data_IF_505244660263
#
_entry.id   IF_505244660263
#
_cell.length_a   1.000
_cell.length_b   1.000
_cell.length_c   1.000
_cell.angle_alpha   90.00
_cell.angle_beta   90.00
_cell.angle_gamma   90.00
#
_symmetry.space_group_name_H-M   'P 1'
#
loop_
_entity.id
_entity.type
_entity.pdbx_description
1 polymer ?
#
# COMPACT_ATOMS: atom_id res chain seq x y z
N UNK A 1 8.22 -15.93 -1.54
CA UNK A 1 8.03 -16.31 -3.99
C UNK A 1 6.61 -16.65 -4.05
N UNK A 2 5.48 -15.56 -4.28
CA UNK A 2 4.23 -15.91 -4.37
C UNK A 2 4.03 -16.33 -5.85
N UNK A 3 5.12 -16.05 -6.68
CA UNK A 3 5.36 -15.85 -7.76
C UNK A 3 5.27 -17.45 -8.14
N UNK A 4 6.06 -18.13 -7.97
CA UNK A 4 6.31 -19.64 -8.01
C UNK A 4 5.25 -20.32 -7.50
N UNK A 5 4.38 -20.05 -7.24
CA UNK A 5 3.32 -20.98 -6.32
C UNK A 5 2.43 -21.08 -7.92
N UNK A 6 1.53 -22.37 -7.81
CA UNK A 6 0.50 -22.37 -9.07
C UNK A 6 -0.49 -21.41 -8.88
N UNK A 7 -0.97 -21.20 -10.39
CA UNK A 7 -2.45 -20.25 -9.89
C UNK A 7 -3.56 -20.43 -8.99
N UNK A 8 -3.47 -21.98 -8.92
CA UNK A 8 -4.56 -22.71 -8.11
C UNK A 8 -3.81 -22.11 -6.45
N UNK A 9 -2.90 -22.44 -5.88
CA UNK A 9 -2.27 -22.12 -4.68
C UNK A 9 -2.32 -20.26 -4.38
N UNK A 10 -1.92 -19.60 -5.40
CA UNK A 10 -2.01 -18.51 -5.53
C UNK A 10 -3.83 -17.76 -4.99
N UNK A 11 -4.98 -18.03 -5.64
CA UNK A 11 -5.99 -18.07 -5.49
C UNK A 11 -6.60 -18.71 -4.49
N UNK A 12 -5.88 -19.62 -3.95
CA UNK A 12 -6.45 -20.22 -2.40
C UNK A 12 -6.32 -19.23 -1.91
N UNK A 13 -4.67 -18.58 -1.59
CA UNK A 13 -4.55 -18.24 -0.39
C UNK A 13 -5.00 -16.53 -0.54
N UNK A 14 -5.36 -16.13 -1.59
CA UNK A 14 -6.48 -14.56 -2.04
C UNK A 14 -7.47 -14.73 -1.39
N UNK A 15 -8.36 -15.89 -1.57
CA UNK A 15 -9.80 -16.64 -1.13
C UNK A 15 -9.58 -16.47 0.59
N UNK A 16 -8.34 -17.06 1.15
CA UNK A 16 -8.14 -16.70 2.40
C UNK A 16 -7.98 -15.42 3.50
N UNK A 17 -7.17 -14.47 1.98
CA UNK A 17 -7.14 -12.93 2.37
C UNK A 17 -8.39 -12.38 2.56
N UNK A 18 -9.73 -12.58 1.43
CA UNK A 18 -10.50 -11.96 1.30
C UNK A 18 -11.78 -11.89 2.13
N UNK A 19 -12.03 -13.44 2.64
CA UNK A 19 -13.00 -14.13 3.06
C UNK A 19 -12.21 -14.63 4.81
N UNK A 20 -11.58 -14.44 5.02
CA UNK A 20 -11.04 -14.32 6.67
C UNK A 20 -11.21 -15.93 6.93
N UNK A 21 -11.59 -16.76 6.21
CA UNK A 21 -11.88 -18.23 6.61
C UNK A 21 -11.13 -19.20 5.36
N UNK A 22 -11.29 -20.80 6.03
CA UNK A 22 -11.04 -21.35 4.99
C UNK A 22 -12.12 -22.90 5.03
N UNK A 23 -12.57 -23.53 4.04
CA UNK A 23 -13.74 -24.89 3.64
C UNK A 23 -12.64 -25.82 3.83
N UNK A 24 -12.27 -26.75 4.60
CA UNK A 24 -11.73 -27.89 4.66
C UNK A 24 -12.55 -29.46 4.50
N UNK A 25 -12.92 -29.85 3.89
CA UNK A 25 -14.06 -31.03 3.99
C UNK A 25 -15.35 -31.41 3.86
N UNK A 26 -15.76 -29.90 4.17
CA UNK A 26 -16.92 -29.32 4.14
C UNK A 26 -17.31 -28.73 5.53
N UNK A 27 -16.05 -28.26 6.31
CA UNK A 27 -15.84 -27.77 7.78
C UNK A 27 -15.31 -25.97 7.68
N UNK A 28 -15.66 -25.47 8.33
CA UNK A 28 -15.40 -24.35 8.25
C UNK A 28 -14.77 -23.55 8.90
N UNK A 29 -13.09 -22.79 8.68
CA UNK A 29 -12.34 -22.62 10.07
C UNK A 29 -11.65 -21.00 9.33
N UNK A 30 -12.02 -20.46 10.99
CA UNK A 30 -11.88 -18.53 10.80
C UNK A 30 -10.22 -18.94 10.71
N UNK A 31 -9.47 -17.74 10.67
CA UNK A 31 -7.99 -17.31 10.25
C UNK A 31 -8.02 -16.54 11.96
N UNK A 32 -6.85 -16.92 12.56
CA UNK A 32 -6.17 -16.01 13.37
C UNK A 32 -6.40 -14.39 13.73
N UNK A 33 -6.90 -13.75 14.56
CA UNK A 33 -6.93 -12.48 14.54
C UNK A 33 -6.02 -11.96 15.16
N UNK A 34 -4.91 -10.83 14.66
CA UNK A 34 -4.25 -10.16 13.51
C UNK A 34 -4.26 -11.16 12.84
N UNK A 35 -4.71 -11.37 11.42
CA UNK A 35 -4.31 -12.32 10.00
C UNK A 35 -3.83 -11.21 8.83
N UNK A 36 -2.09 -11.37 8.70
CA UNK A 36 -1.82 -10.36 7.89
C UNK A 36 -0.80 -11.59 7.03
N UNK A 37 -1.41 -11.34 5.44
CA UNK A 37 -0.11 -11.83 4.44
C UNK A 37 0.59 -10.97 4.07
N UNK A 38 2.32 -11.22 4.02
CA UNK A 38 3.40 -10.35 3.73
C UNK A 38 4.24 -11.65 2.50
N UNK A 39 3.54 -11.31 1.04
CA UNK A 39 4.01 -12.12 0.14
C UNK A 39 5.72 -11.36 -0.45
N UNK A 40 5.94 -11.97 -0.70
CA UNK A 40 7.80 -11.50 -1.85
C UNK A 40 7.65 -12.20 -3.21
N UNK A 41 8.01 -11.27 -4.07
CA UNK A 41 8.20 -11.56 -5.48
C UNK A 41 9.71 -11.48 -5.47
N UNK A 42 10.22 -12.28 -6.48
CA UNK A 42 11.84 -12.29 -6.46
C UNK A 42 11.38 -11.70 -8.18
N UNK A 43 12.29 -10.55 -8.58
CA UNK A 43 12.09 -9.82 -9.72
C UNK A 43 13.12 -10.33 -10.78
N UNK A 44 13.87 -11.11 -10.61
CA UNK A 44 15.08 -11.51 -11.47
C UNK A 44 14.96 -12.98 -12.17
N UNK A 45 14.09 -14.00 -11.13
CA UNK A 45 14.34 -15.61 -11.85
C UNK A 45 12.70 -15.14 -12.60
N UNK A 46 12.81 -16.13 -13.62
CA UNK A 46 11.82 -15.77 -14.90
C UNK A 46 11.49 -17.56 -14.50
N UNK A 47 12.28 -18.03 -14.94
CA UNK A 47 11.79 -19.73 -14.97
C UNK A 47 11.04 -20.23 -14.13
N UNK A 48 10.07 -20.73 -14.42
CA UNK A 48 9.36 -21.93 -13.36
C UNK A 48 7.80 -19.98 -12.84
N UNK A 49 7.90 -19.34 -13.38
CA UNK A 49 7.50 -18.18 -12.58
C UNK A 49 5.89 -17.86 -13.28
N UNK A 50 4.99 -17.95 -12.31
CA UNK A 50 3.53 -17.20 -12.58
C UNK A 50 3.00 -15.72 -12.05
N UNK A 51 3.19 -14.94 -12.81
CA UNK A 51 2.92 -13.69 -12.72
C UNK A 51 1.62 -13.47 -11.80
N UNK A 52 1.22 -12.93 -10.95
CA UNK A 52 -0.02 -12.72 -10.26
C UNK A 52 -1.18 -11.67 -10.97
N UNK A 53 -2.37 -11.90 -11.38
CA UNK A 53 -2.87 -10.84 -12.31
C UNK A 53 -2.98 -10.03 -11.79
N UNK A 54 -3.29 -8.67 -12.67
CA UNK A 54 -3.21 -7.28 -12.04
C UNK A 54 -4.64 -7.53 -10.77
N UNK A 55 -5.57 -7.72 -11.39
CA UNK A 55 -6.69 -8.04 -10.56
C UNK A 55 -6.41 -8.85 -8.87
N UNK A 56 -5.66 -10.21 -8.87
CA UNK A 56 -5.30 -10.51 -7.81
C UNK A 56 -4.36 -9.26 -6.75
N UNK A 57 -3.35 -8.87 -7.43
CA UNK A 57 -2.07 -7.51 -6.78
C UNK A 57 -2.88 -6.21 -6.48
N UNK A 58 -4.33 -6.33 -6.79
CA UNK A 58 -5.24 -4.83 -6.02
C UNK A 58 -5.55 -5.64 -5.26
N UNK A 59 -5.37 -6.66 -4.62
CA UNK A 59 -6.30 -7.05 -2.84
C UNK A 59 -5.02 -6.94 -2.45
N UNK A 60 -3.83 -6.72 -2.56
CA UNK A 60 -2.50 -6.30 -1.35
C UNK A 60 -2.64 -4.75 -1.25
N UNK A 61 -2.89 -4.44 0.16
CA UNK A 61 -2.94 -2.97 -0.03
C UNK A 61 -1.86 -1.95 -0.23
N UNK A 62 -0.31 -2.68 -0.20
CA UNK A 62 0.48 -1.75 -0.26
C UNK A 62 1.51 -3.18 -1.43
N UNK A 63 2.10 -2.43 -2.23
CA UNK A 63 3.93 -3.03 -2.80
C UNK A 63 5.04 -2.26 -2.81
N UNK A 64 5.64 -2.77 -1.57
CA UNK A 64 6.40 -1.94 -1.59
C UNK A 64 8.08 -2.44 -2.17
N UNK A 65 8.86 -1.68 -2.69
CA UNK A 65 10.31 -2.00 -3.22
C UNK A 65 11.16 -2.14 -2.35
N UNK A 66 12.20 -3.13 -2.41
CA UNK A 66 13.05 -3.15 -1.48
C UNK A 66 14.11 -3.22 -2.39
N UNK A 67 15.23 -2.12 -2.23
CA UNK A 67 16.38 -2.14 -2.85
C UNK A 67 17.42 -2.67 -1.72
N UNK A 68 18.97 -2.64 -2.20
CA UNK A 68 19.89 -2.97 -1.03
C UNK A 68 19.88 -2.12 -0.18
N UNK A 69 20.30 -1.77 0.89
CA UNK A 69 21.04 -0.87 1.67
C UNK A 69 21.94 0.04 1.71
N UNK A 70 21.80 1.00 1.43
CA UNK A 70 22.94 2.15 1.41
C UNK A 70 24.30 1.59 2.53
N UNK A 71 25.77 1.51 1.27
CA UNK A 71 27.02 1.11 2.36
C UNK A 71 26.91 1.61 4.03
N UNK A 72 26.37 2.38 4.38
CA UNK A 72 26.34 2.87 6.21
C UNK A 72 25.27 1.41 6.42
N UNK A 73 23.82 1.37 5.77
CA UNK A 73 23.08 0.44 6.56
C UNK A 73 23.57 -1.01 6.68
N UNK A 74 24.22 -1.10 5.21
CA UNK A 74 25.08 -2.49 4.90
C UNK A 74 25.70 -2.86 6.35
N UNK A 75 27.13 -2.17 6.41
CA UNK A 75 28.01 -2.13 7.50
C UNK A 75 27.44 -2.33 8.69
N UNK A 76 26.05 -1.38 9.22
CA UNK A 76 25.69 -1.75 10.23
C UNK A 76 25.05 -3.15 9.81
N UNK A 77 24.48 -3.80 9.09
CA UNK A 77 23.45 -4.94 9.26
C UNK A 77 24.88 -6.28 9.48
N UNK A 78 25.61 -6.14 8.64
CA UNK A 78 27.13 -6.39 9.17
C UNK A 78 27.70 -6.31 10.85
N UNK A 79 27.74 -5.49 11.10
CA UNK A 79 28.07 -4.94 12.35
C UNK A 79 27.40 -5.63 13.36
N UNK A 80 26.04 -6.11 13.44
CA UNK A 80 24.69 -6.67 14.32
C UNK A 80 25.02 -8.34 14.12
N UNK A 81 25.43 -8.58 12.77
CA UNK A 81 25.67 -9.99 12.44
C UNK A 81 26.69 -10.53 13.01
N UNK A 82 27.67 -9.84 13.90
CA UNK A 82 28.99 -9.97 14.15
C UNK A 82 29.26 -10.12 16.04
N UNK A 83 27.60 -9.39 16.30
CA UNK A 83 27.66 -9.32 17.63
C UNK A 83 26.87 -10.63 18.49
N UNK A 84 26.53 -10.43 19.58
CA UNK A 84 25.58 -11.14 20.10
C UNK A 84 24.07 -11.37 19.42
N UNK A 85 23.07 -12.20 19.61
CA UNK A 85 21.91 -12.18 19.06
C UNK A 85 21.53 -11.27 19.95
N UNK A 86 20.57 -10.34 19.64
CA UNK A 86 19.90 -9.62 20.59
C UNK A 86 18.45 -10.12 21.70
N UNK A 87 18.55 -10.19 22.85
CA UNK A 87 17.23 -10.64 23.07
C UNK A 87 16.18 -9.82 23.08
N UNK A 88 15.24 -10.44 22.28
CA UNK A 88 13.86 -10.02 21.88
C UNK A 88 12.93 -10.24 22.48
N UNK A 89 12.60 -8.88 23.47
CA UNK A 89 11.87 -8.77 24.32
C UNK A 89 10.33 -8.27 24.31
N UNK A 90 8.97 -9.24 24.26
CA UNK A 90 7.30 -8.79 23.99
C UNK A 90 7.46 -7.24 24.82
N UNK A 91 7.15 -6.34 23.61
CA UNK A 91 6.56 -4.88 24.10
C UNK A 91 4.63 -4.96 23.58
N UNK A 92 4.17 -5.80 23.16
CA UNK A 92 3.27 -5.52 22.89
C UNK A 92 2.45 -7.02 22.68
N UNK A 93 1.44 -7.28 23.26
CA UNK A 93 0.60 -8.36 22.99
C UNK A 93 -0.41 -8.04 22.06
N UNK A 94 -1.15 -9.44 21.55
CA UNK A 94 -1.94 -9.47 20.55
C UNK A 94 -3.73 -8.85 20.57
N UNK A 95 -3.62 -8.05 22.10
CA UNK A 95 -4.47 -8.03 22.38
C UNK A 95 -4.46 -6.27 22.05
N UNK A 96 -3.50 -6.10 22.26
CA UNK A 96 -2.65 -4.54 22.01
C UNK A 96 -2.82 -4.07 20.90
N UNK A 97 -2.63 -4.90 19.86
CA UNK A 97 -2.42 -4.96 18.69
C UNK A 97 -4.19 -4.65 18.26
N UNK A 98 -4.75 -5.66 18.30
CA UNK A 98 -6.78 -5.20 18.11
C UNK A 98 -6.92 -3.84 18.73
N UNK A 99 -6.46 -4.05 19.87
CA UNK A 99 -6.51 -2.47 20.39
C UNK A 99 -6.17 -1.39 19.68
N UNK A 100 -5.00 -1.45 19.02
CA UNK A 100 -4.24 -0.04 17.97
C UNK A 100 -5.03 -0.21 17.26
N UNK A 101 -5.40 -1.87 16.21
CA UNK A 101 -6.41 -1.48 15.10
C UNK A 101 -7.89 -0.56 15.70
N UNK A 102 -7.99 -1.03 16.52
CA UNK A 102 -9.67 -0.31 16.74
C UNK A 102 -9.22 1.48 16.84
N UNK A 103 -8.22 1.65 17.88
CA UNK A 103 -7.61 3.73 17.62
C UNK A 103 -7.65 3.96 16.41
N UNK A 104 -6.90 3.04 15.60
CA UNK A 104 -6.73 3.60 14.18
C UNK A 104 -8.12 3.88 13.28
N UNK A 105 -9.18 2.80 13.46
CA UNK A 105 -10.47 3.05 13.51
C UNK A 105 -10.98 4.32 13.23
N UNK A 106 -10.61 4.93 14.40
CA UNK A 106 -11.47 6.10 15.28
C UNK A 106 -10.45 7.57 15.04
N UNK A 107 -9.29 7.31 14.30
CA UNK A 107 -8.50 8.39 13.20
C UNK A 107 -9.74 9.82 12.34
N UNK A 108 -9.58 10.85 12.91
CA UNK A 108 -10.15 11.76 12.32
C UNK A 108 -9.74 12.02 10.83
N UNK A 109 -10.94 11.55 9.82
CA UNK A 109 -10.24 11.91 8.10
C UNK A 109 -11.40 13.09 7.89
N UNK A 110 -10.98 14.16 7.36
CA UNK A 110 -11.38 14.99 6.55
C UNK A 110 -11.99 14.73 5.09
N UNK A 111 -13.03 14.99 4.69
CA UNK A 111 -13.84 14.92 3.64
C UNK A 111 -12.92 15.50 2.37
N UNK A 112 -12.10 16.54 3.05
CA UNK A 112 -11.25 17.09 1.93
C UNK A 112 -9.53 15.85 1.63
N UNK A 113 -9.75 15.51 2.69
CA UNK A 113 -8.61 14.23 2.06
C UNK A 113 -9.05 13.61 1.78
N UNK A 114 -10.13 12.59 2.02
CA UNK A 114 -10.75 11.77 1.16
C UNK A 114 -11.22 12.18 -0.27
N UNK A 115 -11.66 13.57 -0.63
CA UNK A 115 -11.39 13.59 -1.92
C UNK A 115 -9.75 14.01 -2.41
N UNK A 116 -9.22 14.32 -1.98
CA UNK A 116 -7.67 14.13 -2.66
C UNK A 116 -6.74 12.59 -2.67
N UNK A 117 -7.32 12.31 -1.45
CA UNK A 117 -7.28 10.67 -2.05
C UNK A 117 -7.65 9.76 -3.09
N UNK A 118 -8.99 10.00 -3.36
CA UNK A 118 -10.19 10.23 -4.75
C UNK A 118 -9.43 10.56 -6.03
N UNK A 119 -9.21 11.89 -5.97
CA UNK A 119 -8.85 12.48 -6.92
C UNK A 119 -7.10 11.93 -7.45
N UNK A 120 -6.57 11.61 -6.30
CA UNK A 120 -5.36 11.23 -7.09
C UNK A 120 -5.29 9.80 -7.57
N UNK A 121 -6.35 8.74 -7.06
CA UNK A 121 -6.62 7.63 -8.13
C UNK A 121 -7.80 8.11 -9.24
N UNK A 122 -8.81 8.86 -9.34
CA UNK A 122 -8.88 9.37 -10.58
C UNK A 122 -8.04 9.96 -11.78
N UNK A 123 -7.15 10.67 -11.24
CA UNK A 123 -6.02 11.37 -12.42
C UNK A 123 -5.51 10.14 -12.92
N UNK A 124 -5.12 9.09 -12.31
CA UNK A 124 -4.62 7.71 -12.50
C UNK A 124 -5.39 6.96 -14.14
N UNK A 125 -6.66 7.79 -13.89
CA UNK A 125 -7.88 6.32 -14.45
C UNK A 125 -8.39 7.67 -15.75
N UNK A 126 -8.07 9.11 -15.38
CA UNK A 126 -8.68 9.94 -16.27
C UNK A 126 -7.51 11.58 -16.43
N UNK A 127 -6.04 10.75 -16.71
CA UNK A 127 -5.25 12.17 -16.71
C UNK A 127 -5.20 13.14 -17.57
N UNK A 128 -5.85 13.17 -18.75
CA UNK A 128 -6.20 14.56 -19.23
C UNK A 128 -6.95 15.49 -18.79
N UNK A 129 -8.23 14.90 -17.26
CA UNK A 129 -8.82 15.95 -16.91
C UNK A 129 -7.89 16.62 -15.96
N UNK A 130 -6.80 16.26 -15.78
CA UNK A 130 -5.82 16.84 -14.41
C UNK A 130 -4.65 17.73 -15.59
N UNK A 131 -5.27 17.52 -16.42
CA UNK A 131 -3.69 18.12 -16.98
C UNK A 131 -2.20 17.73 -17.69
N UNK A 132 -2.78 16.38 -17.19
CA UNK A 132 -1.92 14.85 -17.84
C UNK A 132 -1.96 14.28 -19.15
N UNK A 133 -2.00 15.07 -20.17
CA UNK A 133 -2.78 14.48 -21.46
C UNK A 133 -1.18 13.62 -22.04
N UNK A 134 -0.46 14.24 -21.66
CA UNK A 134 0.90 13.52 -22.28
C UNK A 134 0.77 11.89 -21.80
N UNK A 135 0.56 12.12 -20.16
CA UNK A 135 0.71 10.46 -19.75
C UNK A 135 0.01 9.73 -20.22
N UNK A 136 -1.55 9.86 -21.14
CA UNK A 136 -2.47 9.17 -20.94
C UNK A 136 -2.21 7.98 -21.30
N UNK A 137 -1.21 7.80 -22.88
CA UNK A 137 -1.34 6.64 -22.97
C UNK A 137 -0.18 5.64 -22.97
N UNK A 138 0.27 6.08 -21.48
CA UNK A 138 1.09 5.11 -20.93
C UNK A 138 0.15 4.36 -20.06
N UNK A 139 -1.05 4.37 -19.56
CA UNK A 139 -1.45 4.12 -18.95
C UNK A 139 -3.01 3.44 -19.43
N UNK A 140 -3.07 1.79 -19.31
CA UNK A 140 -4.35 1.17 -19.52
C UNK A 140 -5.37 1.10 -18.71
N UNK A 141 -5.03 0.94 -17.64
CA UNK A 141 -6.17 0.94 -16.32
C UNK A 141 -5.36 1.85 -15.08
N UNK A 142 -6.08 2.81 -14.62
CA UNK A 142 -6.04 3.88 -13.17
C UNK A 142 -6.22 2.57 -12.51
N UNK A 143 -5.76 3.21 -11.23
CA UNK A 143 -5.88 2.39 -9.50
C UNK A 143 -7.37 2.11 -9.18
N UNK A 144 -7.85 1.07 -8.93
CA UNK A 144 -8.97 1.04 -8.41
C UNK A 144 -9.58 1.35 -7.41
N UNK A 145 -10.65 1.23 -7.20
CA UNK A 145 -11.93 1.73 -5.55
C UNK A 145 -10.54 1.61 -4.24
N UNK A 146 -9.72 0.05 -4.41
CA UNK A 146 -9.26 -0.19 -3.43
C UNK A 146 -8.06 0.75 -3.14
N UNK A 147 -7.58 1.26 -4.30
CA UNK A 147 -6.51 2.58 -4.31
C UNK A 147 -6.70 3.91 -3.28
N UNK A 148 -7.87 4.28 -3.55
CA UNK A 148 -8.27 5.65 -2.21
C UNK A 148 -8.13 4.66 -0.80
N UNK A 149 -9.11 4.00 -1.22
CA UNK A 149 -9.64 2.98 0.22
C UNK A 149 -8.62 2.98 1.16
N UNK A 150 -7.49 2.07 0.39
CA UNK A 150 -6.20 1.97 1.26
C UNK A 150 -5.35 2.93 1.67
N UNK A 151 -5.29 4.08 1.02
CA UNK A 151 -4.46 5.62 1.35
C UNK A 151 -5.08 5.82 2.65
N UNK A 152 -6.40 6.15 2.49
CA UNK A 152 -7.19 6.49 3.67
C UNK A 152 -6.75 5.82 5.01
N UNK A 153 -6.85 4.12 4.86
CA UNK A 153 -6.44 3.24 5.60
C UNK A 153 -4.83 3.19 6.36
N UNK A 154 -4.42 3.45 5.60
CA UNK A 154 -2.55 3.09 5.39
C UNK A 154 -2.49 4.98 6.43
N UNK A 155 -3.19 5.83 5.82
CA UNK A 155 -3.16 7.28 6.50
C UNK A 155 -3.71 7.39 7.79
N UNK A 156 -4.44 6.63 8.05
CA UNK A 156 -4.85 6.33 10.06
C UNK A 156 -3.96 6.32 10.19
N UNK A 157 -3.46 4.93 10.22
CA UNK A 157 -2.26 4.28 10.97
C UNK A 157 -0.94 5.01 10.88
N UNK A 158 -1.00 5.65 9.92
CA UNK A 158 0.36 6.66 9.62
C UNK A 158 0.53 7.96 10.42
N UNK A 159 -0.60 8.26 10.57
CA UNK A 159 -1.02 9.81 11.17
C UNK A 159 -0.84 8.78 12.58
N UNK A 160 -1.57 7.98 13.20
CA UNK A 160 -1.40 7.37 14.60
C UNK A 160 -0.17 6.92 14.79
N UNK A 161 0.88 6.81 14.39
CA UNK A 161 2.26 6.47 14.54
C UNK A 161 3.11 7.50 14.38
N UNK A 162 2.76 8.62 13.72
CA UNK A 162 3.20 10.12 14.02
C UNK A 162 2.94 10.67 14.89
N UNK A 163 1.95 10.40 16.20
CA UNK A 163 1.49 11.08 17.54
C UNK A 163 0.00 12.11 17.01
N UNK A 164 -0.60 11.49 15.70
CA UNK A 164 -1.68 12.39 15.19
C UNK A 164 -3.18 11.95 15.31
N UNK A 165 -4.10 12.54 15.82
CA UNK A 165 -5.64 11.87 16.21
C UNK A 165 -6.33 12.38 14.97
N UNK A 166 -5.70 12.82 13.53
CA UNK A 166 -6.21 13.16 11.94
C UNK A 166 -5.25 12.82 11.43
N UNK A 167 -5.79 12.40 9.72
CA UNK A 167 -5.06 11.81 8.94
C UNK A 167 -4.55 13.28 7.76
N UNK A 168 -3.48 13.51 7.46
CA UNK A 168 -3.09 14.80 6.99
C UNK A 168 -2.86 14.47 5.24
N UNK A 169 -2.66 15.62 4.56
CA UNK A 169 -3.16 15.67 2.80
C UNK A 169 -1.17 14.30 2.56
N UNK A 170 -0.22 15.00 3.37
CA UNK A 170 1.15 14.29 3.81
C UNK A 170 1.52 12.92 3.60
N UNK A 171 0.32 12.69 4.75
CA UNK A 171 -0.11 11.14 5.09
C UNK A 171 -0.14 10.55 3.75
N UNK A 172 -1.43 11.13 2.98
CA UNK A 172 -1.73 10.77 1.55
C UNK A 172 -0.61 10.28 0.85
N UNK A 173 -0.05 11.69 0.37
CA UNK A 173 1.22 11.73 -0.19
C UNK A 173 2.14 10.68 -0.25
N UNK A 174 2.69 10.38 1.00
CA UNK A 174 3.64 9.58 1.30
C UNK A 174 3.29 8.30 1.05
N UNK A 175 1.89 7.78 1.30
CA UNK A 175 1.73 6.62 0.87
C UNK A 175 1.13 5.97 -0.51
N UNK A 176 1.00 7.40 -0.90
CA UNK A 176 0.55 6.79 -3.00
C UNK A 176 1.38 6.12 -3.69
N UNK A 177 2.77 6.11 -3.46
CA UNK A 177 3.54 5.01 -4.27
C UNK A 177 3.50 3.48 -3.80
N UNK A 178 3.47 3.84 -2.42
CA UNK A 178 3.03 1.82 -2.11
C UNK A 178 2.08 1.62 -2.08
N UNK A 179 0.53 2.07 -2.27
CA UNK A 179 -1.01 1.89 -2.33
C UNK A 179 -0.84 1.80 -3.87
N UNK A 180 -0.38 3.22 -4.59
CA UNK A 180 -1.34 3.38 -6.30
C UNK A 180 -0.26 2.08 -7.19
N UNK A 181 1.21 2.42 -6.92
CA UNK A 181 1.86 1.64 -8.11
C UNK A 181 1.62 0.03 -8.55
N UNK A 182 0.92 -0.77 -8.01
CA UNK A 182 0.52 -2.00 -8.43
C UNK A 182 -1.01 -1.99 -8.80
N UNK A 183 -1.79 -1.01 -9.00
CA UNK A 183 -2.93 -0.36 -9.16
C UNK A 183 -2.76 0.41 -9.90
N UNK A 184 -1.80 0.75 -10.72
CA UNK A 184 -2.00 1.16 -12.66
C UNK A 184 -1.20 -0.23 -13.26
N UNK A 185 -2.11 -0.27 -14.61
CA UNK A 185 -1.81 -1.34 -15.38
C UNK A 185 -1.00 -0.16 -16.51
N UNK A 186 0.37 -0.51 -16.93
CA UNK A 186 1.43 -0.13 -17.97
C UNK A 186 0.91 -0.19 -18.99
N UNK A 187 0.40 0.29 -20.01
CA UNK A 187 0.12 0.40 -21.59
C UNK A 187 1.30 -0.31 -22.35
N UNK A 188 1.86 -0.90 -23.47
CA UNK A 188 2.68 -1.25 -24.16
C UNK A 188 3.31 -0.17 -24.58
N UNK A 189 3.24 0.92 -24.60
CA UNK A 189 3.83 2.08 -24.86
C UNK A 189 5.44 2.43 -23.81
N UNK A 190 4.28 2.57 -22.57
CA UNK A 190 5.57 2.60 -21.06
C UNK A 190 6.41 1.59 -21.16
N UNK A 191 6.00 0.03 -21.66
CA UNK A 191 6.98 -0.83 -21.30
C UNK A 191 7.94 -0.42 -22.17
N UNK A 192 7.40 -0.14 -23.58
CA UNK A 192 8.88 0.17 -24.53
C UNK A 192 9.57 0.89 -24.45
N UNK A 193 9.18 2.12 -23.76
CA UNK A 193 9.68 3.51 -23.25
C UNK A 193 10.45 3.58 -21.79
N UNK A 194 10.27 2.34 -21.62
CA UNK A 194 10.74 1.78 -20.15
C UNK A 194 10.63 2.77 -19.00
N UNK A 195 8.79 3.72 -18.88
CA UNK A 195 8.30 4.11 -18.01
C UNK A 195 8.14 3.82 -16.89
N UNK A 196 8.30 3.91 -15.90
CA UNK A 196 8.01 3.49 -14.57
C UNK A 196 6.94 3.79 -13.99
N UNK A 197 5.75 2.85 -13.17
CA UNK A 197 4.97 3.30 -12.45
C UNK A 197 4.88 4.50 -11.55
N UNK A 198 5.84 4.10 -11.24
CA UNK A 198 6.36 5.62 -9.60
C UNK A 198 6.66 6.67 -10.55
N UNK A 199 7.33 7.08 -12.01
CA UNK A 199 7.55 8.32 -12.56
C UNK A 199 6.04 8.88 -12.97
N UNK A 200 4.86 7.96 -13.25
CA UNK A 200 3.47 8.18 -13.79
C UNK A 200 2.88 8.30 -12.16
N UNK A 201 3.27 8.41 -11.03
CA UNK A 201 2.56 8.60 -9.94
C UNK A 201 3.28 9.88 -9.52
N UNK A 202 4.35 10.58 -9.57
CA UNK A 202 5.45 11.37 -9.09
C UNK A 202 4.76 12.81 -10.25
N UNK A 203 4.79 12.60 -11.53
CA UNK A 203 3.59 13.29 -12.26
C UNK A 203 2.29 13.54 -11.52
N UNK A 204 1.22 12.51 -11.16
CA UNK A 204 0.09 12.89 -10.53
C UNK A 204 0.14 13.42 -9.71
N UNK A 205 0.86 12.93 -8.38
CA UNK A 205 1.05 13.76 -7.26
C UNK A 205 1.61 15.57 -7.16
N UNK A 206 2.05 15.66 -8.52
CA UNK A 206 2.62 17.37 -9.05
C UNK A 206 1.31 17.69 -9.12
N UNK A 207 0.29 17.32 -9.82
CA UNK A 207 -0.38 17.71 -10.71
C UNK A 207 -1.94 17.86 -9.94
N UNK A 208 -2.56 16.99 -8.66
CA UNK A 208 -3.19 16.71 -8.33
C UNK A 208 -3.00 17.92 -6.97
N UNK A 209 -3.95 18.80 -6.72
CA UNK A 209 -3.65 20.06 -5.85
C UNK A 209 -4.06 19.84 -4.67
N UNK A 210 -3.02 20.15 -3.56
CA UNK A 210 -3.24 19.75 -2.25
C UNK A 210 -4.72 20.25 -1.57
N UNK A 211 -5.70 19.48 -1.24
CA UNK A 211 -6.92 20.61 -0.77
C UNK A 211 -6.61 21.97 0.34
N UNK A 212 -6.94 23.04 0.42
CA UNK A 212 -6.43 24.15 1.66
C UNK A 212 -7.67 23.60 2.70
N UNK A 213 -6.97 22.93 3.46
CA UNK A 213 -7.79 22.59 4.99
C UNK A 213 -7.76 23.66 5.59
N UNK A 214 -8.94 23.90 5.51
CA UNK A 214 -9.41 24.94 7.20
C UNK A 214 -9.25 23.92 8.32
N UNK A 215 -7.85 24.74 8.98
CA UNK A 215 -7.79 24.30 9.92
C UNK A 215 -9.01 24.65 11.20
N UNK A 216 -9.08 23.32 11.50
CA UNK A 216 -10.07 22.58 12.85
C UNK A 216 -9.38 23.17 14.21
N UNK A 217 -9.24 24.35 13.73
CA UNK A 217 -8.09 25.25 15.24
C UNK A 217 -8.54 26.17 15.45
N UNK A 218 -9.88 26.86 15.87
CA UNK A 218 -10.53 27.45 16.48
C UNK A 218 -11.42 27.10 17.45
N UNK A 219 -11.05 26.17 18.76
CA UNK A 219 -11.61 26.36 19.78
C UNK A 219 -10.54 26.35 20.85
N UNK A 220 -9.49 27.47 21.06
CA UNK A 220 -8.78 27.73 22.24
C UNK A 220 -9.67 27.54 23.34
N UNK A 221 -9.48 26.70 24.49
CA UNK A 221 -10.65 26.34 25.20
C UNK A 221 -9.54 27.80 26.84
N UNK A 222 -10.95 28.09 26.86
CA UNK A 222 -11.32 29.69 27.66
C UNK A 222 -11.85 28.54 28.83
#
# INVERSE_FOLDING_TARGET
EINRAPAKVQSALLEVMQEQQVTIGGQTFQVPRPFLVMATQNPIEAEGTYPLPEAQVDRFLMKVLVDYPSMGEEAAVVGRSLGEEPEVRERLTLEDLERYRRVSGAVLVDRDVIGYAVALADATRNPSDYGLADIARYIDYGASPRGPIGLVQGGRALALLRGRGYVSTTDIRDLTPDVLRHRIVLSYDALAEDVAADALLERVLAAVPEPRLERLGGATAA
#
